data_IF_185773682598
#
_entry.id   IF_185773682598
#
_cell.length_a   1.000
_cell.length_b   1.000
_cell.length_c   1.000
_cell.angle_alpha   90.00
_cell.angle_beta   90.00
_cell.angle_gamma   90.00
#
_symmetry.space_group_name_H-M   'P 1'
#
loop_
_entity.id
_entity.type
_entity.pdbx_description
1 polymer ?
#
# COMPACT_ATOMS: atom_id res chain seq x y z
N UNK A 1 28.84 50.87 45.38
CA UNK A 1 28.75 50.76 43.72
C UNK A 1 28.59 49.44 44.24
N UNK A 2 27.44 49.02 43.77
CA UNK A 2 26.81 47.08 43.95
C UNK A 2 26.86 47.02 42.44
N UNK A 3 27.60 46.06 41.88
CA UNK A 3 27.25 46.01 40.33
C UNK A 3 26.54 44.40 40.47
N UNK A 4 25.53 44.71 39.91
CA UNK A 4 24.50 43.84 39.39
C UNK A 4 24.85 43.02 38.21
N UNK A 5 24.89 41.37 38.28
CA UNK A 5 25.40 40.45 37.02
C UNK A 5 24.44 40.15 36.91
N UNK A 6 23.91 40.36 35.42
CA UNK A 6 22.74 39.73 34.72
C UNK A 6 23.16 38.70 33.80
N UNK A 7 22.62 37.51 34.56
CA UNK A 7 22.98 36.50 33.44
C UNK A 7 21.70 36.18 32.57
N UNK A 8 22.14 36.53 31.34
CA UNK A 8 21.00 35.93 30.38
C UNK A 8 21.45 34.80 29.59
N UNK A 9 19.92 33.58 29.99
CA UNK A 9 19.63 32.71 29.75
C UNK A 9 19.23 32.89 28.70
N UNK A 10 20.17 32.07 27.23
CA UNK A 10 19.72 32.01 25.81
C UNK A 10 19.29 30.90 25.84
N UNK A 11 17.97 30.93 25.39
CA UNK A 11 16.94 29.62 25.42
C UNK A 11 17.82 29.31 23.72
N UNK A 12 18.17 28.31 23.40
CA UNK A 12 18.84 27.87 22.21
C UNK A 12 17.27 27.15 22.03
N UNK A 13 16.14 27.17 21.28
CA UNK A 13 14.91 26.87 20.50
C UNK A 13 15.51 26.11 19.44
N UNK A 14 15.83 25.12 19.30
CA UNK A 14 16.48 23.95 18.48
C UNK A 14 14.55 23.38 17.44
N UNK A 15 14.69 24.08 16.47
CA UNK A 15 13.38 23.67 15.81
C UNK A 15 14.19 22.31 14.84
N UNK A 16 13.59 21.54 15.60
CA UNK A 16 13.31 19.81 14.98
C UNK A 16 12.55 19.79 14.00
N UNK A 17 13.01 20.25 12.58
CA UNK A 17 12.08 19.57 11.50
C UNK A 17 12.28 18.43 11.11
N UNK A 18 11.14 17.43 11.55
CA UNK A 18 11.00 16.61 11.70
C UNK A 18 10.83 16.17 9.94
N UNK A 19 11.52 15.99 9.40
CA UNK A 19 12.02 15.42 7.72
C UNK A 19 11.15 13.51 8.38
N UNK A 20 10.19 13.70 7.62
CA UNK A 20 9.58 12.32 7.72
C UNK A 20 10.23 11.39 6.72
N UNK A 21 11.17 10.83 7.29
CA UNK A 21 11.23 9.92 6.10
C UNK A 21 10.54 8.52 6.11
N UNK A 22 10.41 8.45 4.69
CA UNK A 22 9.81 7.58 4.45
C UNK A 22 10.05 5.95 5.22
N UNK A 23 9.07 5.41 5.74
CA UNK A 23 9.26 3.69 6.63
C UNK A 23 9.19 2.75 5.61
N UNK A 24 9.87 1.68 5.96
CA UNK A 24 10.27 0.59 4.85
C UNK A 24 10.30 -0.19 6.22
N UNK A 25 10.92 -1.73 5.50
CA UNK A 25 10.45 -2.66 6.64
C UNK A 25 11.02 -3.70 5.12
N UNK A 26 11.89 -4.95 5.85
CA UNK A 26 12.53 -5.90 4.97
C UNK A 26 11.79 -6.57 5.31
N UNK A 27 11.33 -7.71 3.82
CA UNK A 27 10.95 -8.57 3.44
C UNK A 27 11.11 -9.38 2.47
N UNK A 28 11.09 -10.72 2.31
CA UNK A 28 11.21 -11.30 1.78
C UNK A 28 12.90 -11.24 0.52
N UNK A 29 13.79 -10.57 1.30
CA UNK A 29 15.27 -9.95 0.32
C UNK A 29 15.23 -9.19 0.31
N UNK A 30 14.09 -8.30 -0.04
CA UNK A 30 13.74 -6.95 -0.39
C UNK A 30 13.53 -5.66 0.66
N UNK A 31 13.67 -4.96 0.46
CA UNK A 31 13.43 -3.44 0.61
C UNK A 31 12.36 -2.92 0.42
N UNK A 32 11.04 -2.73 1.31
CA UNK A 32 10.15 -2.43 0.96
C UNK A 32 9.43 -0.92 1.47
N UNK A 33 8.90 -0.03 0.80
CA UNK A 33 8.69 1.24 1.41
C UNK A 33 7.20 0.78 1.53
N UNK A 34 7.01 2.06 3.18
CA UNK A 34 4.87 1.75 3.46
C UNK A 34 4.73 3.27 3.03
N UNK A 35 3.24 2.96 2.76
CA UNK A 35 2.65 4.05 2.27
C UNK A 35 1.90 4.84 3.41
N UNK A 36 1.82 5.66 3.38
CA UNK A 36 0.96 6.71 4.73
C UNK A 36 0.57 8.13 4.28
N UNK A 37 -0.29 8.19 3.17
CA UNK A 37 -1.01 9.47 2.30
C UNK A 37 -2.31 9.48 2.49
N UNK A 38 -3.07 10.23 2.55
CA UNK A 38 -4.56 10.22 2.48
C UNK A 38 -5.24 10.62 1.26
N UNK A 39 -6.50 9.88 1.16
CA UNK A 39 -7.37 10.27 -0.14
C UNK A 39 -6.73 10.74 -1.46
N UNK A 40 -6.09 9.01 -1.74
CA UNK A 40 -5.43 8.77 -2.74
C UNK A 40 -5.55 6.97 -3.04
N UNK A 41 -5.33 7.04 -4.59
CA UNK A 41 -5.47 6.26 -5.22
C UNK A 41 -5.03 4.49 -4.80
N UNK A 42 -5.67 3.67 -5.08
CA UNK A 42 -7.04 3.65 -5.50
C UNK A 42 -8.23 3.70 -4.62
N UNK A 43 -8.78 4.33 -5.28
CA UNK A 43 -9.84 5.08 -4.72
C UNK A 43 -9.56 6.25 -3.87
N UNK A 44 -10.47 6.45 -3.04
CA UNK A 44 -9.84 8.09 -1.91
C UNK A 44 -9.76 7.09 -0.31
N UNK A 45 -8.62 6.13 -0.53
CA UNK A 45 -8.25 5.48 0.47
C UNK A 45 -6.62 6.16 1.41
N UNK A 46 -7.58 6.06 2.53
CA UNK A 46 -6.24 6.60 3.42
C UNK A 46 -5.38 5.20 3.89
N UNK A 47 -4.16 5.66 3.49
CA UNK A 47 -3.06 5.00 4.02
C UNK A 47 -2.04 5.31 5.07
N UNK A 48 -1.73 4.17 6.14
CA UNK A 48 -1.46 4.25 7.61
C UNK A 48 0.20 3.25 7.23
N UNK A 49 1.19 3.14 7.64
CA UNK A 49 2.49 2.86 7.54
C UNK A 49 2.38 1.67 8.87
N UNK A 50 1.68 2.23 9.87
CA UNK A 50 1.15 1.08 11.25
C UNK A 50 0.52 -0.24 10.63
N UNK A 51 -0.20 -0.19 9.36
CA UNK A 51 -0.95 -0.73 8.90
C UNK A 51 -0.55 -2.51 8.31
N UNK A 52 1.29 -2.14 8.15
CA UNK A 52 1.54 -2.83 7.73
C UNK A 52 3.21 -3.20 8.41
N UNK A 53 3.82 -4.55 8.70
CA UNK A 53 4.58 -5.22 9.51
C UNK A 53 4.98 -6.53 8.96
N UNK A 54 6.65 -7.57 9.43
CA UNK A 54 6.78 -8.32 9.81
C UNK A 54 6.82 -9.26 11.18
N UNK A 55 6.07 -10.28 11.52
CA UNK A 55 6.10 -10.82 12.24
C UNK A 55 7.43 -11.63 12.53
N UNK A 56 7.42 -11.98 14.03
CA UNK A 56 8.69 -12.85 14.60
C UNK A 56 8.88 -14.08 14.09
N UNK A 57 7.71 -14.84 12.71
CA UNK A 57 7.93 -15.95 11.60
C UNK A 57 8.00 -15.08 10.80
N UNK A 58 8.62 -13.76 10.24
CA UNK A 58 8.72 -13.44 8.97
C UNK A 58 7.59 -13.45 8.18
N UNK A 59 6.08 -13.54 8.50
CA UNK A 59 4.89 -13.60 7.79
C UNK A 59 5.08 -11.61 7.28
N UNK A 60 4.17 -10.97 6.59
CA UNK A 60 4.23 -9.73 6.01
C UNK A 60 2.52 -9.75 6.82
N UNK A 61 1.89 -8.92 7.16
CA UNK A 61 0.85 -8.52 7.43
C UNK A 61 0.17 -7.46 6.91
N UNK A 62 -0.83 -7.28 6.37
CA UNK A 62 -1.51 -6.13 6.48
C UNK A 62 -2.91 -5.42 6.84
N UNK A 63 -3.07 -4.75 7.40
CA UNK A 63 -4.18 -4.40 8.07
C UNK A 63 -5.12 -3.28 7.43
N UNK A 64 -6.74 -3.32 7.64
CA UNK A 64 -7.83 -2.48 7.66
C UNK A 64 -7.41 -2.11 9.24
N UNK A 65 -7.65 -0.95 9.38
CA UNK A 65 -7.71 -0.09 10.64
C UNK A 65 -8.24 0.85 11.06
N UNK A 66 -9.70 1.16 11.48
CA UNK A 66 -10.29 2.33 11.89
C UNK A 66 -9.51 3.48 12.65
N UNK A 67 -9.23 4.13 12.14
CA UNK A 67 -8.30 6.06 12.97
C UNK A 67 -8.57 6.88 13.39
N UNK A 68 -9.43 7.23 14.35
CA UNK A 68 -10.10 8.33 14.66
C UNK A 68 -9.20 9.80 14.59
N UNK A 69 -8.00 9.47 14.08
CA UNK A 69 -7.07 10.61 14.23
C UNK A 69 -6.99 10.92 12.45
N UNK A 70 -6.83 9.61 11.76
CA UNK A 70 -7.37 9.80 10.27
C UNK A 70 -8.37 9.93 9.53
N UNK A 71 -9.34 10.03 10.76
CA UNK A 71 -11.40 10.78 9.92
C UNK A 71 -11.92 9.17 9.67
N UNK A 72 -11.17 8.24 9.48
CA UNK A 72 -11.91 6.89 9.27
C UNK A 72 -11.34 5.26 9.33
N UNK A 73 -11.79 4.57 8.29
CA UNK A 73 -10.43 3.39 8.25
C UNK A 73 -9.40 3.72 7.22
N UNK A 74 -8.11 3.03 7.60
CA UNK A 74 -7.04 3.01 6.85
C UNK A 74 -6.85 1.87 6.69
N UNK A 75 -5.82 1.92 5.37
CA UNK A 75 -5.57 1.10 4.10
C UNK A 75 -3.85 0.54 4.59
N UNK A 76 -3.45 -0.67 3.83
CA UNK A 76 -2.38 -1.17 4.28
C UNK A 76 -1.81 -0.94 3.06
N UNK A 77 -0.28 -0.40 2.30
CA UNK A 77 0.37 -1.07 1.04
C UNK A 77 1.71 -0.52 1.13
N UNK A 78 2.48 -1.39 0.62
CA UNK A 78 3.91 -1.11 0.32
C UNK A 78 4.50 -1.54 -0.73
N UNK A 79 5.36 -1.16 -1.45
CA UNK A 79 6.17 -1.20 -2.71
C UNK A 79 7.32 -1.01 -2.47
N UNK A 80 8.34 -1.63 -3.86
CA UNK A 80 9.77 -1.62 -3.67
C UNK A 80 9.96 -1.16 -4.89
N UNK A 81 11.04 -0.45 -5.16
CA UNK A 81 12.22 0.46 -6.06
C UNK A 81 12.65 -0.74 -6.92
N UNK A 82 12.95 -1.98 -6.30
CA UNK A 82 13.52 -3.03 -7.39
C UNK A 82 12.51 -3.09 -8.43
N UNK A 83 13.18 -3.24 -9.71
CA UNK A 83 12.76 -3.66 -10.75
C UNK A 83 12.73 -5.12 -11.32
N UNK A 84 11.85 -5.85 -11.44
CA UNK A 84 12.09 -7.44 -11.88
C UNK A 84 11.92 -7.10 -13.22
N UNK A 85 12.44 -8.35 -13.61
CA UNK A 85 12.31 -8.85 -15.07
C UNK A 85 11.37 -9.71 -15.12
N UNK A 86 11.30 -10.11 -16.05
CA UNK A 86 9.62 -11.48 -16.59
C UNK A 86 10.48 -12.59 -15.70
N UNK A 87 9.22 -13.42 -14.98
CA UNK A 87 9.80 -14.79 -14.17
C UNK A 87 8.27 -14.72 -13.26
N UNK A 88 8.55 -15.69 -12.51
CA UNK A 88 7.19 -16.36 -12.15
C UNK A 88 7.51 -15.64 -10.53
N UNK A 89 6.58 -14.59 -10.24
CA UNK A 89 5.58 -14.04 -8.80
C UNK A 89 4.48 -14.86 -8.20
N UNK A 90 5.28 -15.30 -7.01
CA UNK A 90 4.13 -16.33 -6.29
C UNK A 90 3.74 -15.32 -4.94
N UNK A 91 3.02 -15.76 -4.50
CA UNK A 91 2.24 -15.32 -3.05
C UNK A 91 1.98 -16.31 -2.51
N UNK A 92 1.96 -16.11 -1.17
CA UNK A 92 1.22 -17.65 -0.31
C UNK A 92 0.22 -16.50 0.32
N UNK A 93 -0.77 -16.85 0.48
CA UNK A 93 -1.60 -16.23 1.02
C UNK A 93 -2.05 -16.53 2.89
N UNK A 94 -2.09 -16.20 3.49
CA UNK A 94 -2.89 -16.59 4.69
C UNK A 94 -4.29 -15.43 5.31
N UNK A 95 -5.28 -16.15 5.36
CA UNK A 95 -6.29 -15.33 6.03
C UNK A 95 -7.88 -16.21 5.28
N UNK A 96 -8.98 -15.40 5.90
CA UNK A 96 -10.36 -15.98 5.16
C UNK A 96 -10.86 -15.06 4.23
N UNK A 97 -9.50 -14.80 3.22
CA UNK A 97 -9.80 -13.60 1.92
C UNK A 97 -11.29 -14.12 1.31
N UNK A 98 -11.25 -15.58 1.47
CA UNK A 98 -13.24 -15.52 0.76
C UNK A 98 -14.23 -15.08 1.52
N UNK A 99 -13.69 -14.40 2.92
CA UNK A 99 -15.16 -13.89 3.64
C UNK A 99 -14.52 -12.02 4.21
N UNK A 100 -13.59 -11.37 3.20
CA UNK A 100 -13.76 -10.08 3.24
C UNK A 100 -14.85 -9.15 2.85
N UNK A 101 -15.29 -8.32 3.55
CA UNK A 101 -16.53 -7.16 3.67
C UNK A 101 -16.58 -6.95 2.55
N UNK A 102 -17.73 -7.03 1.29
CA UNK A 102 -17.72 -6.45 -0.29
C UNK A 102 -16.88 -5.03 -0.58
N UNK A 103 -16.57 -4.11 0.35
CA UNK A 103 -15.75 -2.66 0.05
C UNK A 103 -14.35 -3.42 0.02
N UNK A 104 -13.59 -4.31 0.56
CA UNK A 104 -12.43 -4.61 0.74
C UNK A 104 -11.91 -4.97 -0.72
N UNK A 105 -10.19 -4.77 -1.06
CA UNK A 105 -9.57 -5.20 -2.35
C UNK A 105 -8.33 -5.84 -1.80
N UNK A 106 -8.15 -6.78 -1.98
CA UNK A 106 -6.95 -7.30 -1.58
C UNK A 106 -5.89 -7.32 -3.40
N UNK A 107 -5.17 -6.25 -3.47
CA UNK A 107 -4.16 -6.49 -4.90
C UNK A 107 -3.12 -6.89 -4.08
N UNK A 108 -2.42 -8.26 -5.17
CA UNK A 108 -0.77 -8.77 -5.67
C UNK A 108 -0.65 -8.62 -6.83
N UNK A 109 0.36 -7.46 -6.79
CA UNK A 109 0.13 -7.00 -8.38
C UNK A 109 2.05 -6.72 -8.87
N UNK A 110 1.71 -6.30 -10.00
CA UNK A 110 3.38 -5.92 -10.55
C UNK A 110 2.93 -4.90 -10.98
N UNK A 111 3.29 -3.84 -11.26
CA UNK A 111 3.07 -2.06 -11.61
C UNK A 111 4.04 -1.12 -12.56
N UNK A 112 4.48 -0.83 -13.25
CA UNK A 112 5.67 0.32 -13.72
C UNK A 112 5.45 0.81 -15.02
N UNK A 113 5.42 1.56 -15.51
CA UNK A 113 5.56 2.24 -17.00
C UNK A 113 4.63 3.39 -16.47
N UNK A 114 3.77 3.64 -17.57
CA UNK A 114 2.67 4.80 -17.44
C UNK A 114 1.22 4.51 -17.21
N UNK A 115 0.45 5.14 -16.21
CA UNK A 115 -0.50 4.52 -15.90
C UNK A 115 -1.66 3.79 -16.86
N UNK A 116 -2.15 2.53 -16.86
CA UNK A 116 -2.67 2.08 -17.82
C UNK A 116 -1.46 1.03 -18.96
N UNK A 117 -0.89 0.75 -18.24
CA UNK A 117 0.22 0.11 -18.90
C UNK A 117 1.13 -0.97 -18.25
N UNK A 118 1.85 -1.92 -18.58
CA UNK A 118 2.73 -2.57 -17.96
C UNK A 118 2.58 -3.26 -16.27
N UNK A 119 0.98 -3.73 -16.31
CA UNK A 119 0.58 -4.13 -14.91
C UNK A 119 0.02 -5.47 -14.93
N UNK A 120 0.15 -6.33 -14.24
CA UNK A 120 -0.44 -7.55 -13.62
C UNK A 120 -0.68 -7.99 -12.60
N UNK A 121 -2.27 -7.97 -12.51
CA UNK A 121 -2.89 -7.89 -11.40
C UNK A 121 -3.60 -9.30 -11.01
N UNK A 122 -3.52 -9.82 -9.26
CA UNK A 122 -4.09 -10.46 -8.86
C UNK A 122 -5.08 -9.48 -7.73
N UNK A 123 -6.29 -9.60 -7.64
CA UNK A 123 -7.19 -9.44 -6.81
C UNK A 123 -8.70 -10.27 -6.55
N UNK A 124 -8.75 -9.87 -4.84
CA UNK A 124 -9.60 -10.43 -3.97
C UNK A 124 -10.36 -9.26 -3.85
N UNK A 125 -12.03 -9.94 -4.09
CA UNK A 125 -12.60 -8.59 -3.88
C UNK A 125 -13.99 -8.92 -4.70
N UNK A 126 -14.98 -8.59 -3.58
CA UNK A 126 -16.58 -8.52 -4.25
C UNK A 126 -17.21 -7.13 -4.85
N UNK A 127 -16.63 -6.30 -4.82
CA UNK A 127 -16.74 -4.88 -5.60
C UNK A 127 -18.62 -4.44 -5.29
N UNK A 128 -18.34 -4.37 -3.98
CA UNK A 128 -19.23 -4.17 -3.52
C UNK A 128 -20.28 -4.88 -3.42
N UNK A 129 -20.44 -6.15 -4.14
CA UNK A 129 -21.42 -7.19 -4.44
C UNK A 129 -21.79 -7.61 -3.07
N UNK A 130 -23.06 -8.33 -2.66
CA UNK A 130 -23.53 -8.67 -1.40
C UNK A 130 -23.94 -10.47 -1.88
N UNK A 131 -24.15 -10.54 -2.85
CA UNK A 131 -25.04 -11.62 -3.68
C UNK A 131 -23.52 -13.33 -3.29
N UNK A 132 -24.65 -13.91 -2.66
CA UNK A 132 -23.82 -15.14 -2.55
C UNK A 132 -22.78 -16.22 -3.66
N UNK A 133 -22.99 -15.95 -4.94
CA UNK A 133 -22.69 -16.25 -6.00
C UNK A 133 -21.74 -15.42 -6.70
N UNK A 134 -21.17 -14.39 -6.24
CA UNK A 134 -20.29 -13.10 -6.84
C UNK A 134 -18.99 -13.75 -6.49
N UNK A 135 -18.47 -13.97 -8.25
CA UNK A 135 -16.91 -14.18 -7.99
C UNK A 135 -16.37 -13.10 -6.76
N UNK A 136 -15.08 -13.68 -6.26
CA UNK A 136 -14.31 -12.93 -5.48
C UNK A 136 -12.56 -12.71 -5.67
N UNK A 137 -12.60 -13.22 -6.79
CA UNK A 137 -11.39 -13.50 -7.33
C UNK A 137 -11.28 -13.26 -9.22
N UNK A 138 -9.90 -12.19 -9.40
CA UNK A 138 -9.95 -11.58 -10.75
C UNK A 138 -8.49 -11.45 -10.70
N UNK A 139 -8.21 -11.43 -11.93
CA UNK A 139 -6.88 -11.07 -12.78
C UNK A 139 -6.65 -9.75 -14.23
N UNK A 140 -5.93 -9.03 -13.66
CA UNK A 140 -5.81 -8.16 -15.07
C UNK A 140 -4.39 -8.11 -15.50
N UNK A 141 -4.52 -7.84 -17.08
CA UNK A 141 -2.89 -8.04 -17.65
C UNK A 141 -3.16 -6.70 -18.55
N UNK A 142 -2.76 -5.63 -18.35
CA UNK A 142 -2.26 -4.52 -18.68
C UNK A 142 -0.83 -4.49 -19.78
N UNK A 143 -1.45 -4.18 -21.27
CA UNK A 143 -0.42 -3.89 -22.42
C UNK A 143 0.84 -2.93 -21.81
N UNK A 144 2.10 -3.06 -22.43
CA UNK A 144 3.26 -2.37 -22.77
C UNK A 144 3.14 -1.11 -23.42
N UNK A 145 1.68 -0.83 -23.94
CA UNK A 145 1.69 0.61 -24.87
C UNK A 145 0.11 0.48 -24.37
N UNK A 146 -0.28 2.28 -24.70
CA UNK A 146 -1.84 1.71 -24.59
C UNK A 146 -2.57 1.88 -25.72
N UNK A 147 -3.90 1.41 -26.03
CA UNK A 147 -4.61 1.23 -27.10
C UNK A 147 -4.41 0.19 -28.03
N UNK A 148 -3.71 -1.33 -27.59
CA UNK A 148 -4.56 -2.20 -28.32
C UNK A 148 -5.28 -3.06 -28.45
N UNK A 149 -6.42 -2.99 -28.78
CA UNK A 149 -7.51 -3.67 -28.54
C UNK A 149 -6.77 -4.62 -28.10
N UNK A 150 -8.37 -4.94 -27.14
CA UNK A 150 -7.83 -6.57 -26.56
C UNK A 150 -8.48 -7.63 -27.86
N UNK A 151 -7.41 -8.64 -28.72
CA UNK A 151 -8.26 -9.36 -29.15
C UNK A 151 -9.81 -9.82 -29.05
N UNK A 152 -10.94 -9.58 -29.69
CA UNK A 152 -12.15 -10.01 -29.03
C UNK A 152 -12.33 -11.38 -29.63
N UNK A 153 -11.83 -12.18 -28.65
CA UNK A 153 -12.41 -13.65 -29.11
C UNK A 153 -13.63 -14.00 -29.47
N UNK A 154 -14.08 -14.08 -30.84
CA UNK A 154 -15.17 -14.32 -31.22
C UNK A 154 -15.29 -15.67 -31.12
N UNK A 155 -15.36 -16.13 -30.07
CA UNK A 155 -16.02 -17.81 -29.31
C UNK A 155 -16.90 -18.22 -30.86
N UNK A 156 -15.76 -19.32 -31.22
CA UNK A 156 -16.88 -20.60 -32.12
C UNK A 156 -17.09 -21.20 -31.35
#
# INVERSE_FOLDING_TARGET
MRTISTIAAVFLLTLVCSINAQKSITWAGYQWFLRDDQNSGPGPNNWNSTNVWVDDNGKLHLKLNYSGRKGGWTCAELYTNVKFGFGTFRWFVEGAIDKFDPRVVLGLFTYGGVDGTNEIDIEVAKWGRTELVASNYFYTVYPHTLGIAQPVSNGT
#
